data_IF_164211730696
#
_entry.id   IF_164211730696
#
_cell.length_a   1.000
_cell.length_b   1.000
_cell.length_c   1.000
_cell.angle_alpha   90.00
_cell.angle_beta   90.00
_cell.angle_gamma   90.00
#
_symmetry.space_group_name_H-M   'P 1'
#
loop_
_entity.id
_entity.type
_entity.pdbx_description
1 polymer ?
#
# COMPACT_ATOMS: atom_id res chain seq x y z
N UNK A 1 -22.86 22.66 -7.79
CA UNK A 1 -21.91 21.48 -8.20
C UNK A 1 -22.06 21.10 -7.18
N UNK A 2 -22.81 20.60 -6.56
CA UNK A 2 -22.50 20.04 -4.93
C UNK A 2 -22.46 18.74 -5.23
N UNK A 3 -21.03 18.22 -4.66
CA UNK A 3 -20.08 17.04 -5.00
C UNK A 3 -21.52 15.96 -3.69
N UNK A 4 -21.30 14.37 -4.27
CA UNK A 4 -22.25 13.61 -3.30
C UNK A 4 -21.52 13.86 -2.23
N UNK A 5 -22.23 14.21 -0.37
CA UNK A 5 -21.67 13.81 0.35
C UNK A 5 -20.56 13.24 0.48
N UNK A 6 -20.95 11.22 0.26
CA UNK A 6 -20.19 10.21 0.61
C UNK A 6 -19.18 10.11 -0.13
N UNK A 7 -19.02 10.89 -1.55
CA UNK A 7 -18.10 11.03 -2.38
C UNK A 7 -16.64 11.93 -1.75
N UNK A 8 -17.31 12.87 -1.06
CA UNK A 8 -16.57 14.25 -0.23
C UNK A 8 -15.71 13.12 0.48
N UNK A 9 -16.47 13.09 1.56
CA UNK A 9 -16.10 11.45 2.82
C UNK A 9 -14.72 10.94 2.54
N UNK A 10 -15.35 9.83 1.60
CA UNK A 10 -14.32 8.61 0.82
C UNK A 10 -12.74 9.59 0.18
N UNK A 11 -13.12 10.73 -0.82
CA UNK A 11 -11.94 11.67 -0.74
C UNK A 11 -11.11 12.28 0.38
N UNK A 12 -11.69 12.28 1.94
CA UNK A 12 -10.95 12.69 2.84
C UNK A 12 -10.59 11.69 3.16
N UNK A 13 -11.19 10.69 3.31
CA UNK A 13 -10.61 9.38 4.46
C UNK A 13 -9.45 9.00 3.13
N UNK A 14 -9.81 8.71 1.80
CA UNK A 14 -8.34 8.30 1.06
C UNK A 14 -7.23 9.35 1.17
N UNK A 15 -7.32 10.93 1.18
CA UNK A 15 -6.14 11.46 1.26
C UNK A 15 -5.49 11.56 2.57
N UNK A 16 -6.25 11.68 3.63
CA UNK A 16 -5.59 11.61 5.45
C UNK A 16 -5.25 9.74 5.40
N UNK A 17 -5.49 8.77 5.07
CA UNK A 17 -4.77 7.49 4.33
C UNK A 17 -3.60 7.50 3.85
N UNK A 18 -3.46 8.43 3.25
CA UNK A 18 -2.03 7.81 1.67
C UNK A 18 -1.47 9.37 3.02
N UNK A 19 -1.74 10.48 3.47
CA UNK A 19 -0.67 11.06 4.25
C UNK A 19 -0.08 10.28 5.25
N UNK A 20 -0.55 9.36 6.10
CA UNK A 20 0.35 8.57 6.86
C UNK A 20 0.77 7.13 6.10
N UNK A 21 1.20 6.99 4.82
CA UNK A 21 2.15 6.50 4.21
C UNK A 21 3.60 6.84 4.23
N UNK A 22 3.21 8.46 4.33
CA UNK A 22 4.99 8.36 5.31
C UNK A 22 5.06 8.38 6.45
N UNK A 23 6.32 7.12 6.57
CA UNK A 23 6.53 6.68 7.75
C UNK A 23 6.84 7.93 8.90
N UNK A 24 5.95 7.84 10.44
CA UNK A 24 6.20 8.88 11.00
C UNK A 24 6.01 8.23 12.42
N UNK A 25 6.49 8.51 13.65
CA UNK A 25 6.22 8.25 15.37
C UNK A 25 4.97 8.16 15.25
N UNK A 26 4.23 8.39 15.48
CA UNK A 26 2.57 8.24 15.61
C UNK A 26 1.30 7.49 14.86
N UNK A 27 2.13 7.12 13.73
CA UNK A 27 1.04 6.58 12.56
C UNK A 27 0.54 5.93 13.09
N UNK A 28 1.18 4.65 13.62
CA UNK A 28 0.09 3.76 14.52
C UNK A 28 -1.10 4.13 15.27
N UNK A 29 -0.92 5.21 16.29
CA UNK A 29 -2.79 5.56 16.61
C UNK A 29 -3.29 6.36 15.63
N UNK A 30 -2.94 7.14 15.43
CA UNK A 30 -3.39 8.16 13.58
C UNK A 30 -4.07 7.20 12.55
N UNK A 31 -3.75 5.76 12.98
CA UNK A 31 -4.29 4.48 12.02
C UNK A 31 -5.10 4.09 12.79
N UNK A 32 -5.65 3.65 14.14
CA UNK A 32 -6.30 3.17 14.79
C UNK A 32 -8.13 4.80 14.96
N UNK A 33 -7.33 5.87 14.92
CA UNK A 33 -8.31 6.54 14.93
C UNK A 33 -9.36 6.53 13.47
N UNK A 34 -7.95 6.35 11.92
CA UNK A 34 -8.68 6.43 10.87
C UNK A 34 -9.53 5.07 10.57
N UNK A 35 -9.38 4.12 11.40
CA UNK A 35 -10.23 3.00 10.93
C UNK A 35 -11.67 3.10 11.84
N UNK A 36 -11.49 3.85 12.84
CA UNK A 36 -12.71 4.19 13.38
C UNK A 36 -13.55 5.24 13.33
N UNK A 37 -13.09 5.90 12.22
CA UNK A 37 -13.79 7.06 11.47
C UNK A 37 -14.12 6.39 10.67
N UNK A 38 -13.55 5.50 9.23
CA UNK A 38 -13.67 4.94 8.51
C UNK A 38 -14.59 3.87 8.64
N UNK A 39 -14.94 3.33 9.46
CA UNK A 39 -15.76 2.35 10.27
C UNK A 39 -17.23 3.15 10.81
N UNK A 40 -17.54 4.65 11.15
CA UNK A 40 -18.86 5.24 10.80
C UNK A 40 -19.14 5.72 10.18
N UNK A 41 -18.67 5.97 8.97
CA UNK A 41 -18.92 6.25 7.34
C UNK A 41 -19.80 5.14 7.07
N UNK A 42 -20.86 5.37 6.26
CA UNK A 42 -21.53 4.26 5.60
C UNK A 42 -20.83 4.20 4.41
N UNK A 43 -19.93 3.34 4.04
CA UNK A 43 -19.26 3.21 2.81
C UNK A 43 -18.48 1.56 2.95
N UNK A 44 -19.66 0.73 2.58
CA UNK A 44 -19.53 -0.79 2.49
C UNK A 44 -17.92 -1.45 1.76
N UNK A 45 -17.37 -0.92 1.15
CA UNK A 45 -16.26 -0.66 0.50
C UNK A 45 -14.75 -0.49 1.02
N UNK A 46 -15.12 0.78 1.78
CA UNK A 46 -14.05 1.15 3.53
C UNK A 46 -13.84 0.30 4.29
N UNK A 47 -15.16 -0.85 4.59
CA UNK A 47 -15.03 -1.46 5.90
C UNK A 47 -14.56 -3.27 5.47
N UNK A 48 -14.45 -3.43 4.06
CA UNK A 48 -13.63 -4.73 3.62
C UNK A 48 -11.92 -4.23 4.30
N UNK A 49 -11.74 -2.45 3.09
CA UNK A 49 -10.69 -2.64 3.70
C UNK A 49 -10.08 -2.50 5.18
N UNK A 50 -10.05 -1.86 5.78
CA UNK A 50 -10.30 -1.43 7.56
C UNK A 50 -10.22 -3.29 8.04
N UNK A 51 -11.25 -4.16 7.25
CA UNK A 51 -10.54 -5.70 8.06
C UNK A 51 -9.70 -5.97 7.83
N UNK A 52 -9.31 -5.59 6.22
CA UNK A 52 -7.92 -6.24 6.09
C UNK A 52 -6.53 -5.47 6.70
N UNK A 53 -6.44 -4.45 7.41
CA UNK A 53 -5.71 -3.68 7.75
C UNK A 53 -5.46 -4.18 9.11
N UNK A 54 -6.73 -4.47 9.92
CA UNK A 54 -6.48 -5.49 11.14
C UNK A 54 -6.03 -6.75 11.18
N UNK A 55 -6.46 -7.65 9.96
CA UNK A 55 -6.01 -8.92 9.88
C UNK A 55 -4.41 -8.86 10.07
N UNK A 56 -3.68 -7.37 9.33
CA UNK A 56 -2.08 -7.41 9.89
C UNK A 56 -1.60 -6.58 10.29
N UNK A 57 -2.46 -6.10 11.49
CA UNK A 57 -2.35 -4.96 12.20
C UNK A 57 -0.78 -4.73 12.30
N UNK A 58 0.29 -5.80 12.49
CA UNK A 58 1.70 -5.65 13.14
C UNK A 58 2.30 -5.45 12.08
N UNK A 59 1.53 -5.71 10.62
CA UNK A 59 2.51 -5.48 9.74
C UNK A 59 2.68 -4.29 8.81
N UNK A 60 1.14 -3.92 9.00
CA UNK A 60 1.07 -2.42 8.53
C UNK A 60 1.32 -1.24 9.76
N UNK A 61 1.02 -1.14 11.16
CA UNK A 61 2.03 -0.60 11.87
C UNK A 61 3.64 -0.60 11.62
N UNK A 62 3.68 -1.37 11.68
CA UNK A 62 5.16 -1.36 10.91
C UNK A 62 5.63 -0.79 9.91
N UNK A 63 5.29 -1.13 8.82
CA UNK A 63 4.89 -0.30 7.46
C UNK A 63 4.99 1.36 7.68
N UNK A 64 3.70 2.01 8.43
CA UNK A 64 3.65 3.40 8.81
C UNK A 64 4.87 3.75 9.71
N UNK A 65 5.02 3.32 10.64
CA UNK A 65 6.51 3.75 11.31
C UNK A 65 7.94 3.20 11.47
N UNK A 66 8.22 2.20 10.20
CA UNK A 66 9.73 2.42 10.35
C UNK A 66 9.44 2.82 9.15
N UNK A 67 10.93 4.10 8.97
CA UNK A 67 11.72 4.19 7.87
C UNK A 67 12.05 3.32 6.88
N UNK A 68 12.44 1.84 6.85
CA UNK A 68 12.98 1.06 6.61
C UNK A 68 11.73 0.26 6.15
N UNK A 69 11.15 0.29 5.33
CA UNK A 69 9.71 -0.50 4.84
C UNK A 69 10.18 -1.27 3.27
N UNK A 70 9.95 -2.37 3.03
CA UNK A 70 9.83 -3.49 2.09
C UNK A 70 9.90 -2.90 0.22
N UNK A 71 9.17 -1.53 0.48
CA UNK A 71 9.06 -1.00 -0.77
C UNK A 71 10.12 -1.02 -2.18
N UNK A 72 11.63 -0.90 -1.37
CA UNK A 72 12.54 -0.89 -2.60
C UNK A 72 12.85 -2.08 -2.93
N UNK A 73 12.62 -2.90 -1.90
CA UNK A 73 12.72 -4.45 -2.59
C UNK A 73 11.57 -5.61 -3.38
N UNK A 74 10.61 -4.50 -2.98
CA UNK A 74 9.39 -5.00 -3.91
C UNK A 74 8.99 -4.35 -5.27
N UNK A 75 9.67 -3.47 -5.65
CA UNK A 75 10.17 -2.90 -6.73
C UNK A 75 10.84 -3.70 -7.57
N UNK A 76 12.12 -3.81 -7.12
CA UNK A 76 12.79 -4.49 -7.26
C UNK A 76 12.50 -5.95 -8.02
N UNK A 77 11.70 -6.57 -7.04
CA UNK A 77 11.24 -8.30 -7.25
C UNK A 77 9.75 -8.13 -8.11
N UNK A 78 9.38 -6.83 -8.32
CA UNK A 78 8.49 -6.41 -9.62
C UNK A 78 8.79 -6.51 -10.45
N UNK A 79 9.96 -5.24 -10.91
CA UNK A 79 10.73 -5.30 -12.15
C UNK A 79 11.22 -6.54 -12.65
N UNK A 80 11.80 -7.60 -11.86
CA UNK A 80 12.42 -8.84 -11.96
C UNK A 80 11.07 -9.83 -12.06
N UNK A 81 9.96 -9.78 -11.82
CA UNK A 81 9.03 -10.40 -12.63
C UNK A 81 8.15 -10.03 -13.67
N UNK A 82 8.51 -8.96 -14.10
CA UNK A 82 8.09 -7.82 -15.33
C UNK A 82 9.15 -8.84 -16.53
N UNK A 83 10.19 -8.18 -16.36
CA UNK A 83 11.68 -8.98 -16.78
C UNK A 83 11.44 -10.52 -17.56
N UNK A 84 11.07 -11.07 -16.08
CA UNK A 84 10.80 -12.89 -16.91
C UNK A 84 9.66 -12.89 -17.14
N UNK A 85 8.68 -12.59 -17.10
CA UNK A 85 7.19 -12.07 -17.75
C UNK A 85 7.37 -11.92 -19.14
N UNK A 86 8.28 -10.81 -19.59
CA UNK A 86 8.42 -10.32 -21.20
C UNK A 86 9.28 -10.91 -21.62
N UNK A 87 9.56 -12.01 -21.42
CA UNK A 87 10.50 -12.94 -21.60
C UNK A 87 10.00 -14.77 -22.16
N UNK A 88 8.47 -14.80 -21.74
CA UNK A 88 7.60 -16.10 -21.60
C UNK A 88 8.80 -16.43 -20.34
N UNK A 89 9.03 -16.20 -19.66
CA UNK A 89 9.45 -17.54 -18.56
C UNK A 89 10.67 -17.98 -18.83
N UNK A 90 10.83 -17.87 -19.96
CA UNK A 90 12.44 -18.56 -20.51
C UNK A 90 13.96 -18.18 -20.39
N UNK A 91 13.75 -17.04 -18.89
CA UNK A 91 15.01 -16.33 -18.70
C UNK A 91 15.52 -17.06 -17.95
N UNK A 92 16.75 -17.95 -17.94
CA UNK A 92 17.45 -18.32 -16.73
C UNK A 92 18.28 -17.15 -16.06
N UNK A 93 18.91 -17.82 -14.95
CA UNK A 93 19.69 -16.69 -14.36
C UNK A 93 20.68 -15.94 -15.09
N UNK A 94 21.39 -16.43 -15.69
CA UNK A 94 22.64 -15.35 -16.63
C UNK A 94 22.18 -14.72 -17.68
N UNK A 95 20.99 -14.82 -17.82
CA UNK A 95 19.85 -14.17 -19.25
C UNK A 95 19.27 -12.71 -18.05
N UNK A 96 18.64 -13.23 -16.92
CA UNK A 96 17.78 -12.23 -16.31
C UNK A 96 18.86 -10.95 -15.42
N UNK A 97 20.01 -11.75 -15.13
CA UNK A 97 21.20 -11.02 -14.66
C UNK A 97 21.52 -9.86 -15.36
N UNK A 98 22.23 -10.40 -17.04
CA UNK A 98 22.44 -9.75 -17.62
C UNK A 98 21.36 -8.54 -18.33
N UNK A 99 19.97 -8.38 -18.34
CA UNK A 99 19.24 -7.55 -18.31
C UNK A 99 18.47 -7.15 -17.16
N UNK A 100 19.06 -6.92 -16.20
CA UNK A 100 18.82 -6.33 -14.92
C UNK A 100 19.94 -5.90 -14.76
N UNK A 101 21.18 -5.90 -15.03
CA UNK A 101 22.43 -5.23 -14.45
C UNK A 101 22.96 -4.15 -15.72
N UNK A 102 23.02 -4.76 -16.95
CA UNK A 102 23.36 -3.73 -17.94
C UNK A 102 21.78 -3.47 -19.33
N UNK A 103 20.82 -3.89 -18.43
CA UNK A 103 19.80 -2.89 -19.41
C UNK A 103 18.64 -1.74 -19.05
#
# INVERSE_FOLDING_TARGET
>A
MAACPEMTALAGLVRSFAAMLTPADGNAERLTAWISQARTEDLPHLHAFTRGLELDRDAVNAALTCAYHNGGTEGVNTKTKLIKRQMYGRAGFALLRHRILLG
#
